data_IF_482771849835
#
_entry.id   IF_482771849835
#
_cell.length_a   1.000
_cell.length_b   1.000
_cell.length_c   1.000
_cell.angle_alpha   90.00
_cell.angle_beta   90.00
_cell.angle_gamma   90.00
#
_symmetry.space_group_name_H-M   'P 1'
#
loop_
_entity.id
_entity.type
_entity.pdbx_description
1 polymer ?
#
# COMPACT_ATOMS: atom_id res chain seq x y z
N UNK A 1 -67.20 -40.51 39.54
CA UNK A 1 -65.79 -40.60 38.36
C UNK A 1 -66.18 -39.61 37.33
N UNK A 2 -65.25 -38.77 37.22
CA UNK A 2 -65.42 -37.37 37.10
C UNK A 2 -66.39 -37.03 35.79
N UNK A 3 -66.98 -36.09 35.11
CA UNK A 3 -67.54 -35.83 34.30
C UNK A 3 -66.63 -34.56 32.90
N UNK A 4 -65.40 -34.50 33.85
CA UNK A 4 -64.63 -33.80 33.54
C UNK A 4 -63.57 -34.33 32.11
N UNK A 5 -63.55 -35.71 31.90
CA UNK A 5 -62.78 -36.24 30.97
C UNK A 5 -63.19 -36.73 29.86
N UNK A 6 -64.59 -36.56 29.80
CA UNK A 6 -65.05 -36.75 27.81
C UNK A 6 -64.97 -35.37 27.37
N UNK A 7 -64.99 -34.60 27.88
CA UNK A 7 -65.46 -33.01 27.30
C UNK A 7 -63.52 -32.75 26.76
N UNK A 8 -62.97 -33.09 27.60
CA UNK A 8 -61.26 -32.77 27.04
C UNK A 8 -61.17 -33.55 25.85
N UNK A 9 -61.45 -34.84 25.61
CA UNK A 9 -61.04 -35.42 24.48
C UNK A 9 -61.67 -35.12 23.59
N UNK A 10 -63.34 -34.35 23.30
CA UNK A 10 -63.84 -33.88 21.99
C UNK A 10 -63.11 -32.75 21.81
N UNK A 11 -62.65 -31.73 22.83
CA UNK A 11 -61.91 -30.79 22.57
C UNK A 11 -60.60 -30.77 21.90
N UNK A 12 -59.70 -32.27 21.98
CA UNK A 12 -58.57 -32.20 21.53
C UNK A 12 -58.43 -32.81 20.37
N UNK A 13 -60.07 -33.61 19.67
CA UNK A 13 -60.01 -34.13 18.61
C UNK A 13 -61.04 -33.13 17.59
N UNK A 14 -61.79 -32.21 17.92
CA UNK A 14 -61.83 -30.87 17.61
C UNK A 14 -60.66 -29.70 16.81
N UNK A 15 -59.84 -29.53 17.76
CA UNK A 15 -58.39 -29.07 17.88
C UNK A 15 -57.36 -29.86 16.58
N UNK A 16 -57.04 -30.89 16.78
CA UNK A 16 -56.78 -31.91 16.07
C UNK A 16 -57.18 -31.88 14.02
N UNK A 17 -58.78 -31.75 13.90
CA UNK A 17 -59.38 -31.93 13.00
C UNK A 17 -59.28 -30.19 12.48
N UNK A 18 -58.70 -29.02 13.17
CA UNK A 18 -58.77 -27.89 12.85
C UNK A 18 -57.66 -27.68 12.03
N UNK A 19 -56.19 -28.14 12.99
CA UNK A 19 -54.97 -28.27 12.32
C UNK A 19 -54.48 -29.22 11.50
N UNK A 20 -55.27 -30.29 10.82
CA UNK A 20 -55.32 -30.97 9.96
C UNK A 20 -56.29 -30.44 8.63
N UNK A 21 -56.78 -29.42 8.74
CA UNK A 21 -57.37 -28.43 7.68
C UNK A 21 -57.10 -28.24 6.77
N UNK A 22 -56.95 -28.21 5.39
CA UNK A 22 -56.01 -27.77 4.71
C UNK A 22 -55.79 -26.10 4.38
N UNK A 23 -56.90 -25.65 4.67
CA UNK A 23 -56.80 -24.38 5.25
C UNK A 23 -55.57 -23.84 6.01
N UNK A 24 -55.19 -24.99 7.39
CA UNK A 24 -53.67 -24.60 8.31
C UNK A 24 -52.47 -24.10 7.53
N UNK A 25 -52.69 -25.52 6.48
CA UNK A 25 -51.29 -25.79 5.70
C UNK A 25 -51.03 -24.14 4.74
N UNK A 26 -51.98 -23.45 4.71
CA UNK A 26 -51.41 -22.60 3.87
C UNK A 26 -51.33 -21.30 4.21
N UNK A 27 -51.07 -21.14 5.80
CA UNK A 27 -50.73 -19.79 6.22
C UNK A 27 -49.21 -20.39 7.17
N UNK A 28 -48.72 -21.61 6.68
CA UNK A 28 -46.91 -22.11 7.34
C UNK A 28 -46.03 -21.61 5.89
N UNK A 29 -46.61 -21.12 4.97
CA UNK A 29 -46.14 -20.64 4.01
C UNK A 29 -45.57 -18.78 4.19
N UNK A 30 -45.83 -18.11 5.20
CA UNK A 30 -45.88 -16.64 5.65
C UNK A 30 -44.90 -16.64 6.65
N UNK A 31 -43.66 -17.21 6.44
CA UNK A 31 -42.43 -16.97 7.13
C UNK A 31 -42.37 -15.31 6.94
N UNK A 32 -42.18 -14.53 7.35
CA UNK A 32 -41.46 -12.89 7.06
C UNK A 32 -40.33 -13.49 6.54
N UNK A 33 -39.88 -13.76 5.16
CA UNK A 33 -38.24 -13.72 4.68
C UNK A 33 -37.85 -12.34 5.13
N UNK A 34 -36.44 -12.87 5.59
CA UNK A 34 -36.42 -12.19 6.77
C UNK A 34 -36.22 -10.50 6.36
N UNK A 35 -36.99 -9.81 6.98
CA UNK A 35 -36.84 -7.95 6.53
C UNK A 35 -35.41 -7.88 7.51
N UNK A 36 -34.47 -8.42 7.07
CA UNK A 36 -33.61 -7.94 7.66
C UNK A 36 -31.60 -8.13 6.51
N UNK A 37 -32.81 -7.48 5.62
CA UNK A 37 -32.09 -7.65 4.18
C UNK A 37 -32.52 -6.49 3.05
N UNK A 38 -33.40 -5.50 3.81
CA UNK A 38 -33.82 -3.94 3.19
C UNK A 38 -32.53 -3.19 3.35
N UNK A 39 -31.55 -3.38 4.54
CA UNK A 39 -30.31 -2.09 4.07
C UNK A 39 -29.28 -2.91 3.78
N UNK A 40 -29.28 -3.81 3.26
CA UNK A 40 -27.80 -4.79 2.76
C UNK A 40 -27.81 -4.74 1.11
N UNK A 41 -28.84 -4.77 0.39
CA UNK A 41 -28.62 -4.03 -1.16
C UNK A 41 -28.21 -2.81 -1.59
N UNK A 42 -28.31 -1.64 -1.35
CA UNK A 42 -27.79 -0.49 -1.21
C UNK A 42 -26.44 -0.04 -0.73
N UNK A 43 -26.55 -0.95 0.56
CA UNK A 43 -25.18 -0.48 1.34
C UNK A 43 -23.82 -1.40 0.50
N UNK A 44 -24.20 -2.62 -0.09
CA UNK A 44 -23.64 -3.63 -0.67
C UNK A 44 -23.12 -3.01 -2.18
N UNK A 45 -23.85 -2.35 -2.75
CA UNK A 45 -23.53 -1.83 -4.49
C UNK A 45 -23.07 -0.73 -4.12
N UNK A 46 -23.24 0.10 -3.14
CA UNK A 46 -22.46 1.37 -2.90
C UNK A 46 -20.77 1.05 -2.46
N UNK A 47 -20.37 -0.35 -2.08
CA UNK A 47 -18.94 -0.68 -1.33
C UNK A 47 -18.77 -1.40 -2.81
N UNK A 48 -19.62 -1.80 -3.69
CA UNK A 48 -19.02 -2.56 -4.90
C UNK A 48 -18.57 -0.91 -6.05
N UNK A 49 -19.22 0.25 -6.03
CA UNK A 49 -18.66 1.52 -6.50
C UNK A 49 -17.74 1.75 -6.38
N UNK A 50 -17.46 2.07 -4.66
CA UNK A 50 -16.15 2.66 -4.18
C UNK A 50 -15.09 1.66 -4.54
N UNK A 51 -15.16 0.32 -4.48
CA UNK A 51 -14.25 0.00 -4.60
C UNK A 51 -13.53 -0.35 -5.59
N UNK A 52 -14.54 -0.06 -6.96
CA UNK A 52 -14.24 -0.17 -8.19
C UNK A 52 -13.35 1.66 -8.18
N UNK A 53 -14.22 2.45 -8.04
CA UNK A 53 -12.92 3.78 -8.28
C UNK A 53 -11.79 4.06 -6.90
N UNK A 54 -11.42 2.84 -6.05
CA UNK A 54 -10.17 2.77 -5.08
C UNK A 54 -9.40 2.22 -5.96
N UNK A 55 -9.63 0.98 -6.68
CA UNK A 55 -9.08 0.45 -7.39
C UNK A 55 -8.37 0.87 -8.81
N UNK A 56 -8.56 1.76 -9.89
CA UNK A 56 -8.15 2.32 -10.03
C UNK A 56 -7.28 3.71 -9.74
N UNK A 57 -8.07 4.25 -8.78
CA UNK A 57 -7.05 5.20 -7.93
C UNK A 57 -5.57 4.69 -7.58
N UNK A 58 -5.51 3.33 -6.77
CA UNK A 58 -4.21 2.64 -6.37
C UNK A 58 -3.40 1.99 -7.67
N UNK A 59 -4.27 2.07 -8.72
CA UNK A 59 -3.07 1.35 -10.18
C UNK A 59 -2.49 2.46 -10.15
N UNK A 60 -3.08 3.86 -10.36
CA UNK A 60 -2.53 5.11 -10.51
C UNK A 60 -1.48 5.28 -9.53
N UNK A 61 -1.72 5.04 -8.20
CA UNK A 61 -0.74 5.28 -7.26
C UNK A 61 0.27 4.33 -7.47
N UNK A 62 0.38 3.29 -7.93
CA UNK A 62 1.00 2.05 -8.15
C UNK A 62 2.01 2.02 -9.43
N UNK A 63 1.26 2.77 -10.31
CA UNK A 63 2.33 3.52 -11.58
C UNK A 63 2.88 4.40 -11.51
N UNK A 64 2.81 5.56 -10.35
CA UNK A 64 3.29 6.95 -9.87
C UNK A 64 4.28 6.19 -9.16
N UNK A 65 4.47 5.07 -8.59
CA UNK A 65 5.23 4.49 -7.33
C UNK A 65 6.60 3.94 -8.49
N UNK A 66 5.73 3.46 -9.45
CA UNK A 66 6.63 2.23 -9.99
C UNK A 66 7.46 2.99 -10.90
N UNK A 67 7.03 4.50 -11.45
CA UNK A 67 7.85 5.27 -12.41
C UNK A 67 8.82 6.11 -11.37
N UNK A 68 8.52 6.11 -10.26
CA UNK A 68 9.63 6.75 -9.16
C UNK A 68 10.66 5.73 -8.81
N UNK A 69 10.12 4.60 -8.91
CA UNK A 69 11.39 3.44 -8.77
C UNK A 69 12.14 3.51 -9.84
N UNK A 70 11.59 3.40 -10.91
CA UNK A 70 12.80 3.58 -12.09
C UNK A 70 13.79 4.44 -12.23
N UNK A 71 12.43 5.57 -12.28
CA UNK A 71 13.54 7.00 -12.09
C UNK A 71 14.32 6.85 -10.99
N UNK A 72 14.81 6.37 -9.63
CA UNK A 72 15.34 5.82 -8.85
C UNK A 72 16.59 4.84 -9.08
N UNK A 73 16.38 3.54 -9.96
CA UNK A 73 16.97 2.94 -9.97
C UNK A 73 17.82 3.28 -11.58
N UNK A 74 17.33 4.22 -12.40
CA UNK A 74 18.21 4.81 -13.24
C UNK A 74 18.94 5.60 -12.41
N UNK A 75 19.21 6.49 -11.83
CA UNK A 75 19.62 7.19 -10.66
C UNK A 75 20.48 6.41 -10.34
N UNK A 76 20.40 5.34 -9.72
CA UNK A 76 21.24 4.04 -8.90
C UNK A 76 22.15 3.78 -9.57
N UNK A 77 22.70 3.90 -10.86
CA UNK A 77 23.41 2.97 -12.01
C UNK A 77 24.84 4.22 -12.00
N UNK A 78 25.97 3.18 -11.80
CA UNK A 78 27.34 3.46 -11.41
C UNK A 78 27.86 4.94 -11.98
N UNK A 79 27.18 4.92 -13.56
CA UNK A 79 27.94 6.02 -14.15
C UNK A 79 27.26 7.59 -14.03
N UNK A 80 26.12 7.20 -13.66
CA UNK A 80 25.34 8.84 -13.21
C UNK A 80 25.85 8.79 -11.53
N UNK A 81 26.36 8.10 -10.98
CA UNK A 81 26.72 8.41 -9.45
C UNK A 81 28.57 9.30 -9.92
N UNK A 82 28.74 8.63 -10.96
CA UNK A 82 30.40 9.06 -10.97
C UNK A 82 30.42 10.58 -11.43
N UNK A 83 29.45 10.91 -12.20
CA UNK A 83 29.27 11.78 -12.87
C UNK A 83 28.33 13.15 -11.91
N UNK A 84 27.78 12.73 -10.90
CA UNK A 84 27.15 13.43 -10.03
C UNK A 84 28.43 13.91 -8.86
N UNK A 85 29.09 13.14 -8.49
CA UNK A 85 29.94 13.52 -7.48
C UNK A 85 31.44 14.55 -8.34
N UNK A 86 31.40 13.99 -9.69
CA UNK A 86 32.35 14.94 -10.09
C UNK A 86 31.90 16.49 -10.67
N UNK A 87 30.37 16.33 -10.69
CA UNK A 87 30.00 17.83 -10.55
C UNK A 87 29.82 18.43 -9.11
N UNK A 88 29.94 17.52 -8.26
CA UNK A 88 30.04 18.24 -6.57
C UNK A 88 31.32 18.55 -6.50
N UNK A 89 32.56 17.45 -7.19
CA UNK A 89 33.79 18.46 -6.40
C UNK A 89 34.22 19.37 -7.84
N UNK A 90 33.96 19.81 -8.77
CA UNK A 90 34.00 20.52 -10.00
C UNK A 90 33.13 21.97 -8.97
N UNK A 91 32.24 21.58 -8.47
CA UNK A 91 31.70 22.96 -7.71
C UNK A 91 32.04 23.99 -6.48
N UNK A 92 33.24 22.94 -5.70
CA UNK A 92 34.23 23.38 -4.74
C UNK A 92 34.75 23.16 -5.16
N UNK A 93 35.77 22.78 -6.01
CA UNK A 93 37.27 22.78 -6.33
C UNK A 93 37.11 23.06 -7.30
N UNK A 94 38.27 24.16 -7.71
CA UNK A 94 38.89 24.53 -8.70
C UNK A 94 39.91 24.00 -9.46
N UNK A 95 39.93 22.13 -9.61
CA UNK A 95 40.55 21.34 -9.89
C UNK A 95 40.71 20.75 -10.84
N UNK A 96 41.39 19.70 -11.72
CA UNK A 96 41.09 18.77 -12.47
C UNK A 96 40.94 17.62 -12.31
N UNK A 97 39.80 17.10 -12.48
CA UNK A 97 39.39 15.52 -11.07
C UNK A 97 39.56 14.25 -12.60
N UNK A 98 40.45 13.53 -12.63
CA UNK A 98 40.58 12.42 -13.01
C UNK A 98 39.57 11.87 -13.05
N UNK A 99 38.87 10.93 -14.00
CA UNK A 99 37.32 10.24 -14.21
C UNK A 99 37.75 8.53 -13.50
N UNK A 100 39.13 8.26 -13.14
CA UNK A 100 39.57 7.30 -12.76
C UNK A 100 39.55 7.38 -11.11
N UNK A 101 40.22 8.27 -10.54
CA UNK A 101 40.58 8.71 -8.94
C UNK A 101 39.23 8.91 -8.46
N UNK A 102 38.00 9.37 -9.63
CA UNK A 102 36.56 9.98 -8.48
C UNK A 102 36.06 8.21 -8.66
N UNK A 103 36.06 7.47 -9.13
CA UNK A 103 35.81 6.10 -10.00
C UNK A 103 36.41 5.54 -8.47
N UNK A 104 37.68 5.34 -8.53
CA UNK A 104 38.32 4.97 -7.21
C UNK A 104 37.09 5.18 -6.27
N UNK A 105 37.69 6.62 -5.48
CA UNK A 105 37.03 7.21 -4.59
C UNK A 105 35.61 6.88 -4.30
N UNK A 106 34.78 6.34 -5.35
CA UNK A 106 33.38 6.24 -4.87
C UNK A 106 33.38 4.48 -4.90
N UNK A 107 34.05 4.03 -5.12
CA UNK A 107 33.88 2.63 -4.95
C UNK A 107 34.67 2.16 -3.62
N UNK A 108 35.75 3.03 -3.28
CA UNK A 108 36.24 2.69 -2.14
C UNK A 108 35.89 2.99 -0.55
N UNK A 109 35.70 4.31 -1.22
CA UNK A 109 35.24 5.41 0.37
C UNK A 109 33.83 5.42 -0.04
N UNK A 110 33.14 6.32 -0.56
CA UNK A 110 32.15 6.40 -0.60
C UNK A 110 30.71 5.21 -0.28
N UNK A 111 31.07 4.17 -1.42
CA UNK A 111 30.50 2.91 -1.54
C UNK A 111 28.94 3.66 -2.27
N UNK A 112 28.13 2.62 -2.92
CA UNK A 112 26.73 2.71 -3.10
C UNK A 112 25.79 3.70 -2.44
N UNK A 113 26.08 3.68 -1.06
CA UNK A 113 25.13 3.97 0.11
C UNK A 113 25.92 5.48 0.27
N UNK A 114 26.61 5.59 0.26
CA UNK A 114 27.64 7.10 0.59
C UNK A 114 27.35 8.08 -0.83
N UNK A 115 27.05 7.60 -1.78
CA UNK A 115 26.54 8.19 -2.78
C UNK A 115 25.19 8.78 -2.59
N UNK A 116 24.23 7.89 -2.16
CA UNK A 116 23.13 7.48 -2.34
C UNK A 116 23.06 9.01 -1.40
N UNK A 117 23.56 8.84 -0.51
CA UNK A 117 23.45 9.76 1.00
C UNK A 117 23.43 11.62 0.44
N UNK A 118 24.66 11.36 -0.43
CA UNK A 118 25.11 12.50 -0.55
C UNK A 118 23.92 13.19 -1.48
N UNK A 119 23.38 12.30 -2.14
CA UNK A 119 22.22 12.62 -3.23
C UNK A 119 21.19 13.29 -2.48
N UNK A 120 21.00 12.26 -1.42
CA UNK A 120 19.40 12.68 -0.42
C UNK A 120 19.89 14.08 0.44
N UNK A 121 20.89 14.60 0.87
CA UNK A 121 21.80 15.52 1.08
C UNK A 121 21.10 16.74 0.26
N UNK A 122 21.67 16.57 -1.17
CA UNK A 122 21.39 16.83 -2.26
C UNK A 122 19.63 18.10 -2.92
N UNK A 123 19.40 16.66 -2.54
CA UNK A 123 17.30 16.77 -2.76
C UNK A 123 17.15 17.39 -1.93
N UNK A 124 17.45 17.43 -0.38
CA UNK A 124 16.26 18.11 0.79
C UNK A 124 17.26 19.49 1.24
N UNK A 125 18.60 19.44 0.64
CA UNK A 125 19.46 20.68 1.03
C UNK A 125 19.43 21.73 -0.70
N UNK A 126 20.93 21.64 -0.63
CA UNK A 126 22.09 21.88 -2.01
C UNK A 126 22.76 21.20 -2.61
N UNK A 127 23.77 21.78 -3.13
CA UNK A 127 24.94 20.88 -4.33
C UNK A 127 26.23 21.68 -3.19
N UNK A 128 25.86 22.75 -2.72
CA UNK A 128 26.84 23.39 -1.85
C UNK A 128 27.03 22.89 -0.39
N UNK A 129 26.09 22.30 0.33
CA UNK A 129 25.85 21.58 1.63
C UNK A 129 26.46 20.23 1.31
N UNK A 130 26.13 18.95 0.63
CA UNK A 130 26.61 18.17 -0.43
C UNK A 130 28.27 18.13 -0.42
N UNK A 131 28.58 19.05 -1.03
CA UNK A 131 30.32 19.63 -1.38
C UNK A 131 30.78 19.57 0.04
N UNK A 132 30.26 20.36 0.80
CA UNK A 132 31.02 20.60 1.93
C UNK A 132 31.37 18.94 2.95
N UNK A 133 29.81 18.28 3.09
CA UNK A 133 30.56 16.68 3.29
C UNK A 133 31.46 15.81 2.02
N UNK A 134 31.71 16.02 0.76
CA UNK A 134 32.40 15.63 0.34
C UNK A 134 33.94 15.85 0.34
N UNK A 135 33.79 17.15 -0.32
CA UNK A 135 35.42 17.79 0.63
C UNK A 135 36.11 17.04 1.08
N UNK A 136 36.04 17.25 2.23
CA UNK A 136 36.89 16.45 3.30
C UNK A 136 37.06 15.02 2.83
N UNK A 137 36.21 14.04 2.67
CA UNK A 137 36.25 12.75 2.55
C UNK A 137 37.55 12.46 1.17
N UNK A 138 37.08 13.63 -0.07
CA UNK A 138 38.08 13.41 -0.75
C UNK A 138 39.74 13.75 -0.88
N UNK A 139 39.75 15.02 0.03
CA UNK A 139 41.43 14.90 0.86
C UNK A 139 42.00 13.91 1.40
N UNK A 140 40.83 13.49 2.45
CA UNK A 140 41.37 12.08 3.11
C UNK A 140 41.43 10.35 2.34
N UNK A 141 40.93 10.61 0.98
CA UNK A 141 41.04 9.62 0.48
C UNK A 141 42.12 10.01 -0.48
N UNK A 142 42.61 10.88 -0.71
CA UNK A 142 44.19 11.69 -1.58
C UNK A 142 45.41 11.62 -0.55
N UNK A 143 45.33 11.74 0.65
CA UNK A 143 46.30 11.74 1.69
C UNK A 143 46.21 10.05 1.60
N UNK A 144 45.28 9.07 1.76
CA UNK A 144 45.56 7.25 2.01
C UNK A 144 46.21 7.36 0.58
N UNK A 145 45.56 7.44 -0.69
CA UNK A 145 46.22 7.24 -2.11
C UNK A 145 48.21 7.67 -2.15
N UNK A 146 48.38 8.54 -1.47
CA UNK A 146 50.06 8.97 -1.39
C UNK A 146 50.81 7.70 -0.54
#
# INVERSE_FOLDING_TARGET
MSPYGKASKRQAKSVMVSLLSPSAYGNLGKRPLKKNTAMIPQINMFNEKIFVFLWWWFCILLFISILNLFRWLIRLSFDAQRSFITAVLESAINDDFDAREVSEFCRKTLKTDGVTIVRLIEENATIYQAAEFIVPLWQEFMQKSK
#
